data_IF_200608814062
#
_entry.id   IF_200608814062
#
_cell.length_a   1.000
_cell.length_b   1.000
_cell.length_c   1.000
_cell.angle_alpha   90.00
_cell.angle_beta   90.00
_cell.angle_gamma   90.00
#
_symmetry.space_group_name_H-M   'P 1'
#
loop_
_entity.id
_entity.type
_entity.pdbx_description
1 polymer ?
#
# COMPACT_ATOMS: atom_id res chain seq x y z
N UNK A 1 47.66 15.54 -0.73
CA UNK A 1 46.80 16.71 -0.44
C UNK A 1 45.69 16.54 -0.05
N UNK A 2 45.96 16.30 1.81
CA UNK A 2 44.83 16.09 2.71
C UNK A 2 44.38 17.55 3.28
N UNK A 3 43.70 18.34 2.61
CA UNK A 3 43.10 19.60 2.89
C UNK A 3 42.35 19.39 4.23
N UNK A 4 42.73 19.67 5.73
CA UNK A 4 42.10 19.57 6.53
C UNK A 4 40.69 20.35 6.28
N UNK A 5 39.77 19.49 6.27
CA UNK A 5 38.46 20.06 7.38
C UNK A 5 38.97 21.40 8.48
N UNK A 6 38.52 22.28 7.98
CA UNK A 6 38.33 23.51 8.73
C UNK A 6 37.47 23.33 10.09
N UNK A 7 38.07 23.29 11.02
CA UNK A 7 38.07 23.60 12.86
C UNK A 7 36.83 24.73 12.45
N UNK A 8 35.64 24.39 11.62
CA UNK A 8 34.17 24.88 12.16
C UNK A 8 34.10 24.20 12.98
N UNK A 9 34.06 24.82 14.77
CA UNK A 9 33.41 24.36 15.50
C UNK A 9 32.21 24.08 14.87
N UNK A 10 31.95 23.06 15.21
CA UNK A 10 30.79 22.24 14.38
C UNK A 10 29.35 22.61 15.51
N UNK A 11 28.71 23.80 14.65
CA UNK A 11 27.65 24.66 15.74
C UNK A 11 26.85 23.82 15.77
N UNK A 12 26.65 23.02 17.16
CA UNK A 12 26.12 22.01 17.48
C UNK A 12 24.33 22.49 17.89
N UNK A 13 24.20 22.58 16.94
CA UNK A 13 22.43 22.61 16.57
C UNK A 13 22.15 21.80 17.31
N UNK A 14 21.26 22.17 18.51
CA UNK A 14 20.51 21.71 19.56
C UNK A 14 19.13 21.27 18.96
N UNK A 15 18.66 21.39 17.40
CA UNK A 15 17.49 21.55 16.90
C UNK A 15 17.89 19.72 16.51
N UNK A 16 19.15 19.58 15.71
CA UNK A 16 19.24 18.89 14.98
C UNK A 16 20.28 17.72 16.26
N UNK A 17 20.35 17.73 17.62
CA UNK A 17 20.69 16.89 18.37
C UNK A 17 18.96 16.36 19.21
N UNK A 18 18.11 16.73 18.25
CA UNK A 18 16.67 16.19 18.85
C UNK A 18 16.84 14.65 18.53
N UNK A 19 16.46 13.90 19.55
CA UNK A 19 16.66 12.38 19.63
C UNK A 19 14.77 11.47 19.75
N UNK A 20 14.78 10.67 19.06
CA UNK A 20 13.28 10.28 19.11
C UNK A 20 12.27 10.63 17.40
N UNK A 21 12.98 12.02 17.16
CA UNK A 21 12.46 12.71 16.13
C UNK A 21 12.92 12.39 14.82
N UNK A 22 14.04 11.79 14.58
CA UNK A 22 15.25 11.24 13.63
C UNK A 22 14.76 10.28 12.46
N UNK A 23 15.24 10.51 11.55
CA UNK A 23 14.52 8.95 10.52
C UNK A 23 14.91 7.64 10.90
N UNK A 24 16.13 7.46 11.69
CA UNK A 24 16.74 6.63 12.40
C UNK A 24 15.92 5.75 13.42
N UNK A 25 15.45 6.89 14.21
CA UNK A 25 14.82 6.64 15.36
C UNK A 25 13.33 6.07 15.41
N UNK A 26 12.64 6.56 14.50
CA UNK A 26 11.35 6.36 14.01
C UNK A 26 11.40 4.95 13.53
N UNK A 27 12.49 4.48 12.36
CA UNK A 27 12.46 3.44 11.87
C UNK A 27 12.73 1.97 12.90
N UNK A 28 13.62 2.68 13.72
CA UNK A 28 14.18 2.11 14.92
C UNK A 28 12.78 1.04 15.68
N UNK A 29 12.49 2.43 16.54
CA UNK A 29 11.21 2.25 17.02
C UNK A 29 10.33 1.70 16.59
N UNK A 30 9.54 1.83 15.16
CA UNK A 30 8.77 1.11 14.64
C UNK A 30 8.95 -0.46 14.02
N UNK A 31 10.17 -0.63 13.81
CA UNK A 31 10.61 -2.26 14.18
C UNK A 31 10.81 -2.59 15.07
N UNK A 32 11.34 -2.19 16.18
CA UNK A 32 10.85 -2.61 17.68
C UNK A 32 9.68 -3.11 18.01
N UNK A 33 8.43 -2.07 17.53
CA UNK A 33 7.13 -2.03 18.21
C UNK A 33 6.57 -3.65 17.70
N UNK A 34 6.49 -4.54 18.77
CA UNK A 34 5.27 -5.22 18.39
C UNK A 34 3.90 -4.65 18.13
N UNK A 35 3.51 -4.89 16.87
CA UNK A 35 2.58 -4.83 16.00
C UNK A 35 2.26 -5.70 15.78
N UNK A 36 1.25 -6.80 17.22
CA UNK A 36 0.58 -8.14 16.54
C UNK A 36 -0.54 -7.88 15.08
N UNK A 37 0.16 -8.64 14.24
CA UNK A 37 -0.28 -8.44 12.77
C UNK A 37 -1.62 -9.48 12.79
N UNK A 38 -1.25 -10.30 13.73
CA UNK A 38 -2.71 -11.01 13.90
C UNK A 38 -4.04 -10.53 14.17
N UNK A 39 -3.70 -9.26 15.01
CA UNK A 39 -4.85 -8.58 15.59
C UNK A 39 -6.06 -8.58 14.13
N UNK A 40 -7.22 -8.88 14.25
CA UNK A 40 -8.23 -8.33 13.20
C UNK A 40 -8.42 -7.21 13.18
N UNK A 41 -8.66 -6.92 12.21
CA UNK A 41 -8.61 -5.29 11.79
C UNK A 41 -9.84 -4.40 12.44
N UNK A 42 -9.67 -3.58 13.45
CA UNK A 42 -10.44 -2.55 13.93
C UNK A 42 -11.13 -1.66 13.22
N UNK A 43 -12.10 -2.17 12.33
CA UNK A 43 -13.69 -1.04 12.21
C UNK A 43 -13.65 -0.05 12.45
N UNK A 44 -13.28 0.96 12.51
CA UNK A 44 -14.33 2.59 12.78
C UNK A 44 -14.91 2.65 14.58
N UNK A 45 -14.21 3.58 14.69
CA UNK A 45 -15.24 4.31 16.34
C UNK A 45 -16.31 4.50 16.35
N UNK A 46 -16.83 5.55 17.08
CA UNK A 46 -18.62 5.93 17.57
C UNK A 46 -18.64 6.43 15.75
N UNK A 47 -20.07 6.73 15.54
CA UNK A 47 -20.44 6.69 14.05
C UNK A 47 -20.26 8.52 14.14
N UNK A 48 -19.25 8.95 12.63
CA UNK A 48 -19.30 9.98 12.59
C UNK A 48 -20.36 10.55 11.32
N UNK A 49 -21.27 11.12 12.36
CA UNK A 49 -21.94 12.05 10.33
C UNK A 49 -21.66 12.44 8.85
N UNK A 50 -19.99 12.85 9.22
CA UNK A 50 -19.05 13.13 8.00
C UNK A 50 -18.49 11.87 7.79
N UNK A 51 -18.67 10.44 7.96
CA UNK A 51 -17.83 9.93 7.55
C UNK A 51 -17.96 9.23 5.96
N UNK A 52 -16.90 9.12 5.65
CA UNK A 52 -17.27 8.82 4.00
C UNK A 52 -16.93 7.27 3.25
N UNK A 53 -16.68 6.96 4.45
CA UNK A 53 -16.50 5.06 4.24
C UNK A 53 -17.89 4.94 5.41
N UNK A 54 -18.48 4.02 4.90
CA UNK A 54 -19.61 3.10 5.69
C UNK A 54 -18.57 2.16 7.05
N UNK A 55 -18.57 2.37 8.36
CA UNK A 55 -18.64 1.12 9.30
C UNK A 55 -18.36 0.12 9.06
N UNK A 56 -19.43 -0.53 8.12
CA UNK A 56 -19.83 -2.08 7.20
C UNK A 56 -19.24 -2.06 6.22
N UNK A 57 -18.38 -1.02 5.51
CA UNK A 57 -17.45 -1.95 4.40
C UNK A 57 -15.71 -2.39 5.22
N UNK A 58 -15.98 -3.34 3.75
CA UNK A 58 -14.58 -4.39 4.09
C UNK A 58 -13.37 -3.17 3.53
N UNK A 59 -12.55 -3.52 5.05
CA UNK A 59 -10.86 -2.92 4.86
C UNK A 59 -10.40 -3.31 3.64
N UNK A 60 -9.00 -3.11 3.89
CA UNK A 60 -7.96 -4.27 2.97
C UNK A 60 -7.87 -5.27 3.52
N UNK A 61 -7.20 -5.40 4.78
CA UNK A 61 -6.68 -6.79 5.57
C UNK A 61 -8.29 -7.52 5.42
N UNK A 62 -9.22 -7.07 5.85
CA UNK A 62 -10.40 -8.26 5.69
C UNK A 62 -10.59 -8.50 4.03
N UNK A 63 -10.42 -7.61 3.07
CA UNK A 63 -10.58 -8.42 1.75
C UNK A 63 -9.47 -9.23 1.27
N UNK A 64 -8.07 -9.13 1.40
CA UNK A 64 -7.36 -9.73 2.08
C UNK A 64 -7.17 -11.28 2.69
N UNK A 65 -7.97 -11.40 3.47
CA UNK A 65 -8.17 -12.28 4.04
C UNK A 65 -9.27 -13.09 3.20
N UNK A 66 -10.31 -12.47 3.08
CA UNK A 66 -11.51 -13.05 2.26
C UNK A 66 -11.17 -13.71 0.76
N UNK A 67 -10.19 -12.68 0.35
CA UNK A 67 -9.33 -13.41 -0.68
C UNK A 67 -8.58 -14.51 -0.46
N UNK A 68 -7.92 -14.52 0.11
CA UNK A 68 -7.23 -16.10 0.43
C UNK A 68 -8.30 -17.38 1.36
N UNK A 69 -9.26 -16.56 1.98
CA UNK A 69 -9.95 -17.58 2.32
C UNK A 69 -10.77 -18.40 1.42
N UNK A 70 -11.02 -17.68 0.57
CA UNK A 70 -11.51 -18.09 -0.85
C UNK A 70 -10.83 -18.68 -2.12
N UNK A 71 -9.69 -18.16 -1.75
CA UNK A 71 -8.87 -18.88 -3.20
C UNK A 71 -9.22 -17.70 -4.48
N UNK A 72 -10.13 -16.81 -4.25
CA UNK A 72 -10.38 -16.43 -5.78
C UNK A 72 -10.11 -14.47 -5.38
N UNK A 73 -8.57 -14.11 -6.76
CA UNK A 73 -8.69 -12.68 -6.23
C UNK A 73 -9.64 -12.07 -7.02
N UNK A 74 -10.28 -10.99 -6.28
CA UNK A 74 -11.00 -9.71 -6.83
C UNK A 74 -9.96 -9.46 -8.08
N UNK A 75 -10.95 -9.45 -9.33
CA UNK A 75 -10.38 -8.83 -10.85
C UNK A 75 -11.14 -7.41 -10.90
N UNK A 76 -11.93 -6.84 -10.20
CA UNK A 76 -12.80 -6.10 -9.96
C UNK A 76 -11.81 -4.92 -10.63
N UNK A 77 -10.46 -4.63 -10.12
CA UNK A 77 -10.00 -3.36 -10.31
C UNK A 77 -9.77 -3.12 -11.69
N UNK A 78 -9.31 -4.26 -12.33
CA UNK A 78 -9.37 -4.63 -13.95
C UNK A 78 -10.43 -4.73 -14.87
N UNK A 79 -11.55 -4.70 -14.22
CA UNK A 79 -12.86 -5.06 -15.13
C UNK A 79 -12.88 -3.79 -15.98
N UNK A 80 -12.80 -4.02 -17.15
CA UNK A 80 -13.00 -2.94 -18.94
C UNK A 80 -11.82 -2.85 -18.87
N UNK A 81 -10.50 -3.00 -18.42
CA UNK A 81 -9.23 -2.98 -18.83
C UNK A 81 -8.88 -3.93 -20.04
N UNK A 82 -7.95 -3.82 -21.18
CA UNK A 82 -8.11 -4.54 -22.43
C UNK A 82 -7.05 -5.38 -21.80
N UNK A 83 -7.32 -7.03 -21.92
CA UNK A 83 -6.04 -7.96 -22.06
C UNK A 83 -5.29 -7.75 -22.93
N UNK A 84 -4.03 -7.42 -22.12
CA UNK A 84 -3.19 -7.15 -22.99
C UNK A 84 -1.73 -8.43 -22.88
N UNK A 85 -2.74 -9.68 -23.14
CA UNK A 85 -1.86 -10.52 -23.41
C UNK A 85 -1.28 -11.11 -24.48
N UNK A 86 0.31 -11.12 -24.67
CA UNK A 86 0.62 -11.64 -26.38
C UNK A 86 0.55 -12.70 -26.55
N UNK A 87 -0.21 -13.77 -25.63
CA UNK A 87 0.06 -15.48 -25.59
C UNK A 87 -0.82 -16.01 -25.85
N UNK A 88 -2.08 -14.90 -27.00
CA UNK A 88 -3.46 -15.28 -27.71
C UNK A 88 -3.27 -16.19 -28.76
N UNK A 89 -2.04 -16.39 -29.23
CA UNK A 89 -1.85 -17.81 -30.22
C UNK A 89 -2.09 -18.94 -30.11
N UNK A 90 -1.62 -18.99 -28.65
CA UNK A 90 -1.14 -20.63 -27.83
C UNK A 90 -2.49 -20.98 -26.76
N UNK A 91 -2.89 -19.79 -26.21
CA UNK A 91 -3.93 -19.36 -25.31
C UNK A 91 -5.43 -19.36 -25.44
N UNK A 92 -5.40 -18.92 -26.57
CA UNK A 92 -6.79 -18.69 -27.32
C UNK A 92 -7.46 -16.85 -27.06
N UNK A 93 -8.42 -16.74 -27.93
CA UNK A 93 -8.86 -15.26 -27.72
C UNK A 93 -9.16 -14.77 -26.20
N UNK A 94 -8.87 -13.78 -26.27
CA UNK A 94 -9.63 -13.59 -24.70
C UNK A 94 -10.81 -12.35 -24.81
N UNK A 95 -11.82 -12.40 -23.95
CA UNK A 95 -13.25 -11.55 -23.60
C UNK A 95 -13.19 -10.40 -23.71
N UNK A 96 -12.03 -9.56 -24.62
CA UNK A 96 -11.99 -8.51 -25.35
C UNK A 96 -11.93 -8.80 -26.56
N UNK A 97 -11.84 -9.79 -27.22
CA UNK A 97 -11.37 -9.48 -29.04
C UNK A 97 -12.74 -9.42 -29.43
N UNK A 98 -13.46 -10.23 -28.87
CA UNK A 98 -14.83 -10.01 -29.50
C UNK A 98 -15.51 -8.29 -29.82
N UNK A 99 -15.50 -7.34 -29.18
CA UNK A 99 -15.70 -6.05 -29.08
C UNK A 99 -15.61 -4.81 -30.30
N UNK A 100 -14.39 -5.71 -30.57
CA UNK A 100 -13.89 -5.00 -31.92
C UNK A 100 -14.39 -4.83 -33.95
N UNK A 101 -15.54 -5.98 -33.27
CA UNK A 101 -16.24 -6.46 -34.71
C UNK A 101 -17.33 -6.16 -34.75
N UNK A 102 -18.01 -5.22 -33.84
CA UNK A 102 -19.45 -5.11 -34.06
C UNK A 102 -19.75 -3.56 -34.21
N UNK A 103 -19.60 -2.93 -35.21
CA UNK A 103 -20.04 -1.57 -36.33
C UNK A 103 -20.51 -2.23 -37.58
N UNK A 104 -21.95 -1.69 -37.10
CA UNK A 104 -22.52 -1.31 -38.37
C UNK A 104 -22.32 -0.01 -39.08
#
# INVERSE_FOLDING_TARGET
MDRPTPDREMEENSEQAEAGTQAQDVADDAATRSIDLSEDSERGGKTDPAQLVPDDTEDLVEKMNAMNRSGRLDMDAYAGEPQMDDEEDVLGDTEDADDEDGLP
#
